data_IF_463155678597
#
_entry.id   IF_463155678597
#
_cell.length_a   1.000
_cell.length_b   1.000
_cell.length_c   1.000
_cell.angle_alpha   90.00
_cell.angle_beta   90.00
_cell.angle_gamma   90.00
#
_symmetry.space_group_name_H-M   'P 1'
#
loop_
_entity.id
_entity.type
_entity.pdbx_description
1 polymer ?
#
# COMPACT_ATOMS: atom_id res chain seq x y z
N UNK A 1 27.77 -18.94 6.31
CA UNK A 1 27.49 -18.57 5.23
C UNK A 1 25.82 -18.47 4.56
N UNK A 2 25.31 -20.19 5.05
CA UNK A 2 24.05 -20.33 4.97
C UNK A 2 22.57 -19.56 6.16
N UNK A 3 22.30 -19.15 7.14
CA UNK A 3 22.17 -17.89 7.50
C UNK A 3 21.97 -16.77 6.36
N UNK A 4 22.74 -16.48 5.63
CA UNK A 4 22.63 -14.72 5.10
C UNK A 4 21.69 -15.61 3.72
N UNK A 5 21.56 -16.97 3.44
CA UNK A 5 21.06 -17.46 2.02
C UNK A 5 19.67 -17.89 2.45
N UNK A 6 19.27 -18.21 3.68
CA UNK A 6 18.00 -17.95 4.11
C UNK A 6 17.35 -16.99 4.49
N UNK A 7 17.89 -16.02 4.75
CA UNK A 7 18.09 -14.62 5.00
C UNK A 7 17.22 -14.28 3.87
N UNK A 8 18.02 -14.06 2.81
CA UNK A 8 18.04 -13.72 1.55
C UNK A 8 16.71 -14.26 0.69
N UNK A 9 16.41 -15.51 1.02
CA UNK A 9 15.50 -16.35 0.12
C UNK A 9 14.07 -15.76 1.19
N UNK A 10 13.78 -15.54 2.27
CA UNK A 10 13.09 -15.13 3.15
C UNK A 10 12.92 -13.70 2.77
N UNK A 11 13.58 -12.55 2.59
CA UNK A 11 13.49 -11.30 2.34
C UNK A 11 13.22 -11.28 0.58
N UNK A 12 13.67 -11.95 -0.20
CA UNK A 12 12.52 -11.95 -1.61
C UNK A 12 11.46 -12.55 -1.83
N UNK A 13 11.06 -13.73 -1.30
CA UNK A 13 9.53 -14.14 -1.07
C UNK A 13 8.45 -12.90 -0.32
N UNK A 14 9.23 -12.09 0.51
CA UNK A 14 7.99 -11.25 1.27
C UNK A 14 8.10 -10.21 0.29
N UNK A 15 9.11 -9.72 -0.50
CA UNK A 15 9.37 -8.38 -1.33
C UNK A 15 8.06 -8.66 -2.43
N UNK A 16 8.22 -10.13 -2.88
CA UNK A 16 7.57 -10.42 -4.53
C UNK A 16 5.98 -10.73 -3.89
N UNK A 17 5.48 -11.24 -2.82
CA UNK A 17 4.14 -11.19 -2.24
C UNK A 17 3.97 -9.98 -1.98
N UNK A 18 4.59 -8.59 -1.71
CA UNK A 18 4.43 -7.04 -1.73
C UNK A 18 4.05 -6.51 -2.76
N UNK A 19 4.90 -7.11 -3.73
CA UNK A 19 5.09 -6.47 -4.93
C UNK A 19 3.50 -7.29 -5.98
N UNK A 20 3.15 -8.47 -5.66
CA UNK A 20 1.70 -8.51 -5.84
C UNK A 20 0.85 -8.26 -5.83
N UNK A 21 0.53 -7.97 -3.92
CA UNK A 21 -0.80 -7.84 -3.66
C UNK A 21 -0.64 -6.69 -3.80
N UNK A 22 0.13 -5.51 -4.17
CA UNK A 22 0.19 -3.75 -4.02
C UNK A 22 -0.63 -3.76 -5.26
N UNK A 23 -0.78 -4.29 -6.26
CA UNK A 23 -1.23 -4.06 -7.69
C UNK A 23 -2.50 -4.56 -7.44
N UNK A 24 -3.27 -5.66 -6.52
CA UNK A 24 -4.79 -5.81 -6.33
C UNK A 24 -5.02 -4.98 -5.58
N UNK A 25 -4.65 -4.60 -4.16
CA UNK A 25 -4.91 -3.75 -3.38
C UNK A 25 -5.39 -2.06 -4.37
N UNK A 26 -4.89 -1.68 -5.27
CA UNK A 26 -4.78 -0.96 -5.60
C UNK A 26 -6.05 -0.92 -6.42
N UNK A 27 -6.34 -2.11 -7.49
CA UNK A 27 -7.39 -2.31 -8.03
C UNK A 27 -8.40 -2.33 -7.67
N UNK A 28 -8.46 -3.12 -6.28
CA UNK A 28 -9.85 -3.16 -5.31
C UNK A 28 -10.26 -1.80 -5.00
N UNK A 29 -9.41 -0.90 -4.35
CA UNK A 29 -9.63 0.30 -4.01
C UNK A 29 -10.28 1.12 -5.22
N UNK A 30 -9.68 1.32 -6.88
CA UNK A 30 -10.31 2.00 -7.44
C UNK A 30 -11.59 1.34 -7.85
N UNK A 31 -11.74 0.54 -7.50
CA UNK A 31 -13.09 -0.49 -7.85
C UNK A 31 -14.26 -0.11 -7.24
N UNK A 32 -14.03 0.04 -5.55
CA UNK A 32 -14.95 0.67 -4.90
C UNK A 32 -15.10 1.67 -4.19
N UNK A 33 -14.25 2.99 -5.24
CA UNK A 33 -14.36 4.32 -4.86
C UNK A 33 -15.31 5.00 -5.95
N UNK A 34 -15.94 5.52 -5.66
CA UNK A 34 -17.09 6.48 -7.06
C UNK A 34 -16.56 7.59 -7.58
N UNK A 35 -14.98 7.81 -6.94
CA UNK A 35 -14.57 8.83 -7.09
C UNK A 35 -13.00 9.52 -6.98
N UNK A 36 -12.45 8.44 -7.45
CA UNK A 36 -11.02 8.01 -7.36
C UNK A 36 -10.05 8.27 -8.38
N UNK A 37 -9.80 9.33 -8.75
CA UNK A 37 -8.77 9.49 -9.93
C UNK A 37 -7.64 9.39 -8.81
N UNK A 38 -7.42 8.28 -8.34
CA UNK A 38 -5.91 8.08 -7.90
C UNK A 38 -5.41 7.39 -8.96
N UNK A 39 -4.26 7.53 -10.25
CA UNK A 39 -3.23 7.36 -10.64
C UNK A 39 -2.51 7.33 -9.78
N UNK A 40 -2.44 6.20 -8.97
CA UNK A 40 -1.77 5.38 -8.13
C UNK A 40 -0.79 4.19 -8.99
N UNK A 41 0.33 4.46 -9.49
CA UNK A 41 0.68 3.47 -10.14
C UNK A 41 1.44 1.98 -9.82
N UNK A 42 0.73 0.86 -10.00
CA UNK A 42 0.84 -0.37 -9.45
C UNK A 42 2.71 -0.99 -9.49
N UNK A 43 3.39 0.03 -10.48
CA UNK A 43 4.54 -0.29 -10.58
C UNK A 43 5.98 0.54 -9.95
N UNK A 44 4.97 1.60 -9.42
CA UNK A 44 5.73 2.92 -9.12
C UNK A 44 5.47 2.23 -6.84
N UNK A 45 6.73 2.75 -5.98
CA UNK A 45 6.45 3.20 -5.06
C UNK A 45 6.26 4.51 -4.34
N UNK A 46 7.07 5.04 -5.36
CA UNK A 46 7.11 6.62 -5.19
C UNK A 46 5.99 7.35 -5.16
N UNK A 47 5.58 8.35 -4.37
CA UNK A 47 4.33 9.32 -4.53
C UNK A 47 3.82 8.07 -3.23
N UNK A 48 4.43 7.63 -2.12
CA UNK A 48 3.74 6.74 -1.63
C UNK A 48 2.22 7.62 -1.18
N UNK A 49 0.98 7.14 -1.82
CA UNK A 49 -0.09 7.38 -1.49
C UNK A 49 -0.75 7.84 -0.32
N UNK A 50 0.30 7.95 0.67
CA UNK A 50 -0.12 8.56 2.06
C UNK A 50 -0.32 10.35 1.95
N UNK A 51 0.28 10.89 0.69
CA UNK A 51 -0.17 12.26 0.33
C UNK A 51 -1.40 12.35 -0.29
N UNK A 52 -2.56 11.73 -0.03
CA UNK A 52 -3.97 12.05 -0.68
C UNK A 52 -4.86 11.57 0.58
N UNK A 53 -5.93 12.73 0.73
CA UNK A 53 -6.61 12.51 1.83
C UNK A 53 -7.68 11.16 1.64
N UNK A 54 -8.03 10.27 0.63
CA UNK A 54 -8.39 9.92 0.79
C UNK A 54 -7.97 8.26 1.10
N UNK A 55 -6.63 8.45 0.47
CA UNK A 55 -5.88 6.82 0.99
C UNK A 55 -5.63 7.11 2.34
N UNK A 56 -4.80 8.35 3.02
CA UNK A 56 -4.97 8.24 4.42
C UNK A 56 -6.10 8.07 5.43
N UNK A 57 -7.62 8.39 5.02
CA UNK A 57 -8.63 8.24 5.55
C UNK A 57 -8.55 6.79 5.42
N UNK A 58 -8.60 5.91 4.14
CA UNK A 58 -8.51 4.58 3.93
C UNK A 58 -7.54 3.79 4.85
N UNK A 59 -6.40 4.46 5.55
CA UNK A 59 -5.44 3.28 6.01
C UNK A 59 -5.59 4.10 7.75
N UNK A 60 -6.31 5.20 7.64
CA UNK A 60 -6.28 6.12 9.17
C UNK A 60 -6.84 4.35 10.58
N UNK A 61 -5.62 4.52 11.00
CA UNK A 61 -5.98 3.45 12.83
C UNK A 61 -7.68 3.52 13.14
N UNK A 62 -7.91 2.77 13.54
CA UNK A 62 -9.45 2.07 13.78
C UNK A 62 -9.58 3.79 15.70
N UNK A 63 -8.36 3.57 15.72
CA UNK A 63 -8.23 4.41 16.92
C UNK A 63 -7.96 6.05 16.68
N UNK A 64 -7.86 6.40 15.43
CA UNK A 64 -7.90 7.68 14.85
C UNK A 64 -8.99 8.26 14.44
N UNK A 65 -9.56 9.61 14.59
CA UNK A 65 -10.63 9.88 13.50
C UNK A 65 -10.40 10.68 12.95
N UNK A 66 -9.90 10.36 11.51
CA UNK A 66 -9.67 11.00 10.09
C UNK A 66 -9.82 12.47 10.06
N UNK A 67 -11.24 12.53 10.61
CA UNK A 67 -12.09 13.76 10.85
C UNK A 67 -12.08 14.90 11.46
N UNK A 68 -10.85 14.46 12.80
CA UNK A 68 -10.54 15.49 14.15
C UNK A 68 -9.47 16.08 13.31
N UNK A 69 -9.79 17.57 12.96
CA UNK A 69 -9.73 18.85 12.30
C UNK A 69 -8.86 19.23 13.42
N UNK A 70 -7.80 19.67 13.98
CA UNK A 70 -7.10 20.17 15.24
C UNK A 70 -7.01 21.36 14.62
#
# INVERSE_FOLDING_TARGET
MQLAQVQGGADSARADDASTLKGEVIYWVAANSERIDLQLSPRSKRDRGLSHDLTGRLLCPVDYDWTDSR
#
